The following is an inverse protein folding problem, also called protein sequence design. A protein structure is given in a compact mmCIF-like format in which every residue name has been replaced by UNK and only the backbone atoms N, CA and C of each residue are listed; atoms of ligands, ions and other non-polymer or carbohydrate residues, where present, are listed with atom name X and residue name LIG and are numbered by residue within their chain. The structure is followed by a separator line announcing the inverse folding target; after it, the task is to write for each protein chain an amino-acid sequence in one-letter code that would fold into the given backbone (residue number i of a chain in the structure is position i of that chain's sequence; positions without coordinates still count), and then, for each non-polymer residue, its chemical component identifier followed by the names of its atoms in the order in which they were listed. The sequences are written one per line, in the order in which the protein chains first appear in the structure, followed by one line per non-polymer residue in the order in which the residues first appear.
data_IF_686907617268
#
_entry.id   IF_686907617268
#
_cell.length_a   1.000
_cell.length_b   1.000
_cell.length_c   1.000
_cell.angle_alpha   90.00
_cell.angle_beta   90.00
_cell.angle_gamma   90.00
#
_symmetry.space_group_name_H-M   'P 1'
#
loop_
_entity.id
_entity.type
_entity.pdbx_description
1 polymer ?
#
# COMPACT_ATOMS: atom_id res chain seq x y z
N UNK A 1 6.62 -0.50 21.86
CA UNK A 1 5.31 -0.04 21.21
C UNK A 1 5.92 -1.37 20.83
N UNK A 2 4.92 -2.46 20.73
CA UNK A 2 4.62 -3.72 20.66
C UNK A 2 2.69 -3.96 19.62
N UNK A 3 3.03 -4.61 18.27
CA UNK A 3 2.12 -4.56 18.29
C UNK A 3 0.83 -6.00 18.93
N UNK A 4 0.01 -6.03 18.87
CA UNK A 4 -1.25 -6.92 19.72
C UNK A 4 -2.13 -7.10 18.30
N UNK A 5 -2.08 -8.37 17.98
CA UNK A 5 -3.62 -9.00 17.56
C UNK A 5 -4.93 -8.50 17.92
N UNK A 6 -5.76 -8.35 17.18
CA UNK A 6 -7.40 -8.06 17.70
C UNK A 6 -7.77 -9.25 18.49
N UNK A 7 -7.23 -10.25 18.42
CA UNK A 7 -7.51 -10.94 19.40
C UNK A 7 -7.29 -11.34 20.74
N UNK A 8 -6.31 -10.69 20.90
CA UNK A 8 -5.72 -10.89 21.91
C UNK A 8 -5.23 -8.97 22.85
N UNK A 9 -6.33 -8.40 21.81
CA UNK A 9 -6.06 -7.27 22.56
C UNK A 9 -7.01 -7.03 24.25
N UNK A 10 -6.43 -6.35 25.28
CA UNK A 10 -7.17 -6.16 26.60
C UNK A 10 -7.35 -4.84 26.55
N UNK A 11 -8.79 -4.53 27.18
CA UNK A 11 -8.78 -3.55 27.95
C UNK A 11 -7.91 -2.07 29.02
N UNK A 12 -8.02 -1.64 28.46
CA UNK A 12 -7.02 -0.65 29.08
C UNK A 12 -5.78 -0.56 28.77
N UNK A 13 -5.13 -1.66 27.54
CA UNK A 13 -3.93 -1.19 26.99
C UNK A 13 -3.86 0.28 26.05
N UNK A 14 -2.80 0.90 26.07
CA UNK A 14 -2.56 2.17 25.67
C UNK A 14 -2.20 2.14 23.93
N UNK A 15 -3.06 3.06 23.57
CA UNK A 15 -2.40 3.05 21.98
C UNK A 15 -0.78 3.46 21.39
N UNK A 16 -0.40 3.28 20.83
CA UNK A 16 0.84 4.04 20.27
C UNK A 16 0.68 4.72 18.99
N UNK A 17 -0.55 4.55 18.37
CA UNK A 17 -1.40 5.02 16.82
C UNK A 17 -2.87 5.88 16.97
N UNK A 18 -2.72 6.20 16.86
CA UNK A 18 -4.37 6.83 16.53
C UNK A 18 -5.14 6.01 15.72
N UNK A 19 -6.48 5.79 15.87
CA UNK A 19 -7.06 4.68 14.91
C UNK A 19 -8.07 5.55 14.31
N UNK A 20 -9.00 6.29 13.14
CA UNK A 20 -9.59 6.78 12.91
C UNK A 20 -10.20 5.76 11.96
N UNK A 21 -11.69 5.99 11.99
CA UNK A 21 -12.81 5.54 11.16
C UNK A 21 -12.72 5.69 9.17
N UNK A 22 -13.35 5.41 8.48
CA UNK A 22 -13.34 5.07 7.08
C UNK A 22 -13.55 6.69 6.85
N UNK A 23 -13.75 7.92 7.37
CA UNK A 23 -14.76 8.89 7.30
C UNK A 23 -12.89 9.99 7.75
N UNK A 24 -12.18 9.41 7.97
CA UNK A 24 -11.02 9.71 9.07
C UNK A 24 -11.62 10.77 9.83
N UNK A 25 -12.86 10.24 10.75
CA UNK A 25 -13.07 10.86 12.25
C UNK A 25 -12.06 10.05 13.37
N UNK A 26 -11.56 10.51 13.91
CA UNK A 26 -10.96 9.88 15.35
C UNK A 26 -11.53 9.18 16.13
N UNK A 27 -11.33 8.30 16.21
CA UNK A 27 -12.13 6.99 17.48
C UNK A 27 -11.18 7.23 18.22
N UNK A 28 -9.82 7.17 18.21
CA UNK A 28 -9.03 6.94 19.55
C UNK A 28 -7.74 8.03 19.48
N UNK A 29 -7.27 8.12 20.39
CA UNK A 29 -5.83 8.98 20.53
C UNK A 29 -5.13 8.48 20.47
N UNK A 30 -3.80 9.00 20.69
CA UNK A 30 -2.20 8.35 20.95
C UNK A 30 -2.41 8.43 22.48
N UNK A 31 -1.92 7.01 23.04
CA UNK A 31 -1.89 7.19 24.74
C UNK A 31 -3.42 7.08 24.89
N UNK A 32 -4.21 7.01 24.39
CA UNK A 32 -5.68 6.29 24.67
C UNK A 32 -5.33 5.16 25.33
N UNK A 33 -6.81 4.65 26.26
CA UNK A 33 -6.55 3.64 26.59
C UNK A 33 -7.83 2.96 25.75
N UNK A 34 -7.81 1.78 25.23
CA UNK A 34 -8.67 0.82 23.97
C UNK A 34 -9.86 0.77 25.40
N UNK A 35 -11.39 0.62 25.16
CA UNK A 35 -12.20 0.21 25.88
C UNK A 35 -12.83 -1.08 25.24
N UNK A 36 -13.53 -2.03 26.08
CA UNK A 36 -14.05 -3.28 25.46
C UNK A 36 -14.99 -2.56 23.92
N UNK A 37 -15.48 -1.52 23.75
CA UNK A 37 -16.19 -1.14 22.79
C UNK A 37 -15.47 -1.02 21.65
N UNK A 38 -13.76 -0.26 21.74
CA UNK A 38 -13.17 0.00 20.45
C UNK A 38 -12.71 -1.93 20.54
N UNK A 39 -12.42 -2.66 21.19
CA UNK A 39 -12.26 -4.06 20.41
C UNK A 39 -12.79 -4.41 19.71
N UNK A 40 -14.20 -4.39 19.47
CA UNK A 40 -14.73 -4.78 18.87
C UNK A 40 -15.04 -4.02 17.57
N UNK A 41 -14.95 -2.71 17.90
CA UNK A 41 -15.11 -1.70 16.29
C UNK A 41 -13.63 -2.09 15.68
N UNK A 42 -12.39 -2.19 16.08
CA UNK A 42 -11.26 -2.92 16.04
C UNK A 42 -12.15 -4.25 15.22
N UNK A 43 -11.94 -5.46 15.84
CA UNK A 43 -12.79 -6.60 14.85
C UNK A 43 -13.66 -6.44 13.76
N UNK A 44 -14.76 -5.47 13.73
CA UNK A 44 -15.59 -4.92 13.38
C UNK A 44 -15.70 -4.47 11.81
N UNK A 45 -14.09 -3.58 11.91
CA UNK A 45 -13.44 -2.57 11.14
C UNK A 45 -12.21 -4.04 9.76
N UNK A 46 -12.06 -5.38 10.57
CA UNK A 46 -11.34 -6.00 9.95
C UNK A 46 -10.00 -5.52 10.30
N UNK A 47 -9.38 -5.25 11.50
CA UNK A 47 -7.97 -4.58 11.64
C UNK A 47 -7.67 -5.69 12.18
N UNK A 48 -6.66 -6.17 12.10
CA UNK A 48 -5.68 -7.70 12.18
C UNK A 48 -5.45 -7.19 14.10
N UNK A 49 -4.98 -6.09 13.92
CA UNK A 49 -4.60 -5.75 15.58
C UNK A 49 -4.06 -4.09 15.43
N UNK A 50 -3.08 -3.79 16.55
CA UNK A 50 -3.11 -2.83 16.99
C UNK A 50 -1.74 -2.12 17.44
N UNK A 51 -0.86 -1.25 17.49
CA UNK A 51 0.29 -0.94 17.96
C UNK A 51 -0.27 -0.47 19.58
N UNK A 52 0.32 -0.85 20.74
CA UNK A 52 0.47 -0.40 21.96
C UNK A 52 1.65 -0.11 22.41
N UNK A 53 1.63 0.76 23.58
CA UNK A 53 2.40 0.94 24.17
C UNK A 53 2.96 -0.30 25.63
N UNK A 54 4.43 -0.25 25.67
CA UNK A 54 4.20 -1.18 26.66
C UNK A 54 3.95 0.00 28.37
N UNK A 55 4.03 -0.87 29.29
CA UNK A 55 4.17 0.12 30.16
C UNK A 55 4.97 0.90 30.62
N UNK A 56 4.79 2.22 30.99
CA UNK A 56 5.87 2.72 31.08
C UNK A 56 6.33 3.44 30.42
N UNK A 57 6.21 3.12 28.51
CA UNK A 57 6.76 3.13 27.93
C UNK A 57 6.84 5.16 27.29
N UNK A 58 7.51 6.06 27.38
CA UNK A 58 7.44 7.33 26.66
C UNK A 58 6.83 7.53 25.75
N UNK A 59 6.12 8.56 25.24
CA UNK A 59 5.38 8.66 23.76
C UNK A 59 5.62 10.21 23.77
N UNK A 60 6.98 10.60 22.75
CA UNK A 60 6.80 11.68 21.89
C UNK A 60 5.71 12.05 21.48
N UNK A 61 5.55 13.33 21.31
CA UNK A 61 4.01 13.99 20.96
C UNK A 61 4.36 13.21 19.32
N UNK A 62 2.96 13.20 18.37
CA UNK A 62 3.05 13.49 17.10
C UNK A 62 3.10 15.08 16.48
N UNK A 63 3.36 15.20 15.18
CA UNK A 63 3.27 16.37 14.69
C UNK A 63 2.04 16.64 13.68
N UNK A 64 1.67 17.78 13.85
CA UNK A 64 0.18 17.99 12.99
C UNK A 64 0.12 16.95 11.74
N UNK A 65 1.40 16.96 11.07
CA UNK A 65 1.64 16.12 9.59
C UNK A 65 1.60 14.96 9.89
N UNK A 66 2.20 14.19 10.84
CA UNK A 66 2.07 12.86 11.04
C UNK A 66 0.68 12.51 10.89
N UNK A 67 0.02 13.17 12.27
CA UNK A 67 -1.21 12.71 12.78
C UNK A 67 -2.35 12.82 11.31
N UNK A 68 -1.73 13.69 10.11
CA UNK A 68 -2.51 14.11 8.83
C UNK A 68 -2.72 13.33 8.04
N UNK A 69 -1.35 12.67 7.71
CA UNK A 69 -0.43 11.39 6.69
C UNK A 69 -1.29 10.35 7.65
N UNK A 70 -1.25 10.15 8.58
CA UNK A 70 -1.67 9.24 9.41
C UNK A 70 -3.15 8.35 8.89
N UNK A 71 -4.15 9.78 9.24
CA UNK A 71 -5.33 9.95 9.01
C UNK A 71 -5.77 9.66 7.37
N UNK A 72 -4.74 10.21 6.61
CA UNK A 72 -5.18 9.82 5.08
C UNK A 72 -4.87 8.05 4.42
N UNK A 73 -3.59 8.15 5.46
CA UNK A 73 -3.37 6.53 4.83
C UNK A 73 -4.89 5.62 5.18
N UNK A 74 -5.23 5.87 6.65
CA UNK A 74 -6.64 5.29 7.00
C UNK A 74 -7.72 5.14 6.11
N UNK A 75 -7.94 6.51 5.50
CA UNK A 75 -8.98 6.95 4.32
C UNK A 75 -9.01 6.06 3.22
N UNK A 76 -7.62 6.29 2.98
CA UNK A 76 -7.45 5.94 1.11
C UNK A 76 -7.01 4.28 1.60
N UNK A 77 -6.74 3.66 2.13
CA UNK A 77 -6.97 1.94 2.23
C UNK A 77 -8.19 1.64 2.21
N UNK A 78 -8.98 2.47 2.98
CA UNK A 78 -10.43 1.66 2.84
C UNK A 78 -11.21 2.16 1.63
N UNK A 79 -11.08 2.95 1.28
CA UNK A 79 -11.25 3.88 -0.27
C UNK A 79 -11.02 2.74 -1.48
N UNK A 80 -9.26 2.77 -1.15
CA UNK A 80 -8.89 1.70 -2.26
C UNK A 80 -9.27 -0.06 -2.41
N UNK A 81 -9.71 0.24 -0.69
CA UNK A 81 -9.97 -1.87 -0.59
C UNK A 81 -11.44 -1.89 -1.61
N UNK A 82 -12.39 -0.74 -1.76
CA UNK A 82 -13.78 -0.72 -2.00
C UNK A 82 -13.72 -1.22 -3.50
N UNK A 83 -12.73 -0.38 -4.12
CA UNK A 83 -12.11 0.35 -5.19
C UNK A 83 -11.70 -1.00 -6.06
N UNK A 84 -10.56 -1.63 -5.51
CA UNK A 84 -10.11 -2.89 -6.19
C UNK A 84 -10.66 -4.15 -5.90
N UNK A 85 -11.77 -4.17 -4.78
CA UNK A 85 -12.82 -5.39 -4.74
C UNK A 85 -13.86 -5.14 -5.94
N UNK A 86 -14.47 -3.69 -6.46
CA UNK A 86 -15.15 -3.49 -7.16
C UNK A 86 -14.82 -4.05 -8.49
N UNK A 87 -13.44 -3.73 -8.91
CA UNK A 87 -13.12 -4.68 -9.95
C UNK A 87 -12.89 -6.12 -9.73
N UNK A 88 -12.71 -6.48 -8.72
CA UNK A 88 -12.35 -7.81 -9.04
C UNK A 88 -13.16 -8.58 -9.10
N UNK A 89 -15.06 -7.69 -9.14
CA UNK A 89 -16.32 -8.51 -9.19
C UNK A 89 -16.77 -7.62 -10.30
N UNK A 90 -15.63 -7.15 -11.14
CA UNK A 90 -16.14 -6.73 -12.65
C UNK A 90 -17.30 -5.58 -12.64
N UNK A 91 -17.48 -4.47 -11.51
CA UNK A 91 -18.00 -3.66 -11.50
C UNK A 91 -17.08 -2.23 -11.92
N UNK A 92 -17.42 -1.53 -12.48
CA UNK A 92 -16.67 0.22 -12.81
C UNK A 92 -16.54 0.59 -11.59
N UNK A 93 -14.84 0.75 -11.37
CA UNK A 93 -14.30 1.62 -9.90
C UNK A 93 -14.51 2.94 -9.88
N UNK A 94 -15.91 3.42 -9.20
CA UNK A 94 -15.95 5.03 -9.82
C UNK A 94 -15.54 6.07 -9.32
N UNK A 95 -14.42 5.60 -8.17
CA UNK A 95 -13.34 6.85 -7.68
C UNK A 95 -12.38 6.49 -7.56
N UNK A 96 -11.85 5.41 -8.60
CA UNK A 96 -10.03 5.33 -8.80
C UNK A 96 -9.55 7.02 -9.18
N UNK A 97 -10.12 7.45 -10.63
CA UNK A 97 -9.29 8.26 -10.79
C UNK A 97 -9.63 9.59 -9.75
N UNK A 98 -10.41 9.44 -8.94
CA UNK A 98 -10.54 10.39 -7.70
C UNK A 98 -9.41 10.69 -6.70
N UNK A 99 -9.36 9.40 -6.65
CA UNK A 99 -8.09 8.74 -5.53
C UNK A 99 -6.85 9.37 -5.94
N UNK A 100 -6.79 8.78 -7.41
CA UNK A 100 -5.50 9.44 -8.01
C UNK A 100 -5.04 10.91 -7.99
N UNK A 101 -6.31 11.56 -8.42
CA UNK A 101 -6.01 13.45 -8.06
C UNK A 101 -6.05 13.49 -7.41
N UNK A 102 -6.22 12.84 -5.84
CA UNK A 102 -6.57 13.31 -4.64
C UNK A 102 -4.74 12.99 -3.81
N UNK A 103 -4.39 11.97 -4.30
CA UNK A 103 -3.21 11.40 -4.17
C UNK A 103 -1.54 12.05 -4.91
N UNK A 104 -2.26 12.80 -6.31
CA UNK A 104 -1.42 13.71 -6.64
C UNK A 104 -1.40 15.18 -6.23
N UNK A 105 -2.66 15.90 -5.52
CA UNK A 105 -2.79 16.77 -5.18
C UNK A 105 -1.96 17.20 -3.96
N UNK A 106 -2.14 15.66 -3.02
CA UNK A 106 -0.79 15.85 -1.78
C UNK A 106 0.48 15.81 -1.98
N UNK A 107 1.05 14.77 -2.61
CA UNK A 107 2.09 14.16 -2.97
C UNK A 107 2.55 14.84 -4.19
N UNK A 108 2.03 14.81 -5.49
CA UNK A 108 2.70 15.02 -6.73
C UNK A 108 2.80 16.56 -6.87
N UNK A 109 2.84 17.65 -6.04
CA UNK A 109 4.01 18.55 -5.90
C UNK A 109 4.75 18.90 -5.16
N UNK A 110 5.37 17.69 -4.00
CA UNK A 110 5.89 17.90 -2.69
C UNK A 110 7.33 18.16 -3.44
N UNK A 111 8.32 19.46 -2.59
CA UNK A 111 9.41 19.86 -1.92
C UNK A 111 9.95 19.29 -0.67
N UNK A 112 9.29 19.47 -0.18
CA UNK A 112 9.81 18.83 1.44
C UNK A 112 9.99 17.88 1.71
N UNK A 113 10.45 17.27 2.61
CA UNK A 113 10.34 15.26 3.38
C UNK A 113 8.92 15.36 3.90
N UNK A 114 8.92 14.30 3.75
CA UNK A 114 7.69 13.37 4.96
C UNK A 114 8.02 12.71 5.41
N UNK A 115 7.56 12.48 6.51
CA UNK A 115 7.66 11.30 7.61
C UNK A 115 6.85 10.13 7.03
N UNK A 116 7.43 9.11 5.97
CA UNK A 116 6.50 7.93 5.46
C UNK A 116 6.22 6.78 6.92
N UNK A 117 5.13 6.75 7.47
CA UNK A 117 5.27 6.01 8.05
C UNK A 117 4.80 5.18 7.50
N UNK A 118 5.74 3.76 7.32
CA UNK A 118 4.93 2.41 7.01
C UNK A 118 3.62 2.04 7.94
N UNK A 119 2.74 1.02 7.21
CA UNK A 119 2.06 0.33 7.94
C UNK A 119 2.34 -0.49 8.30
N UNK A 120 1.72 -1.51 9.17
CA UNK A 120 1.82 -2.69 9.64
C UNK A 120 0.77 -3.84 8.46
N UNK A 121 1.00 -5.03 8.07
CA UNK A 121 0.31 -5.73 7.19
C UNK A 121 0.34 -6.88 7.36
N UNK A 122 -1.03 -7.39 6.98
CA UNK A 122 -1.37 -9.04 6.73
C UNK A 122 -1.43 -9.48 5.48
N UNK A 123 -1.64 -10.79 5.55
CA UNK A 123 -1.50 -11.45 4.47
C UNK A 123 -3.18 -10.68 3.48
N UNK A 124 -4.17 -10.56 4.50
CA UNK A 124 -5.52 -10.09 4.27
C UNK A 124 -5.56 -9.17 3.33
N UNK A 125 -4.51 -7.84 4.10
CA UNK A 125 -4.72 -6.62 4.05
C UNK A 125 -3.48 -5.97 3.13
N UNK A 126 -2.38 -6.48 3.01
CA UNK A 126 -1.42 -6.58 2.45
C UNK A 126 -1.31 -5.41 1.01
N UNK A 127 -2.24 -6.38 0.42
CA UNK A 127 -2.44 -5.66 -1.37
C UNK A 127 -2.89 -4.19 -1.47
N UNK A 128 -3.69 -3.60 -0.55
CA UNK A 128 -4.20 -2.50 -0.52
C UNK A 128 -2.88 -1.43 0.03
N UNK A 129 -2.39 -1.73 1.16
CA UNK A 129 -1.56 -1.10 2.06
C UNK A 129 -0.48 -0.61 1.09
N UNK A 130 0.16 -2.31 0.45
CA UNK A 130 1.26 -1.39 -0.34
C UNK A 130 0.82 -0.91 -1.91
N UNK A 131 -0.53 -1.18 -2.44
CA UNK A 131 -0.63 -0.45 -3.48
C UNK A 131 -0.64 1.02 -3.28
N UNK A 132 -1.17 1.49 -2.03
CA UNK A 132 -1.19 2.84 -1.39
C UNK A 132 0.10 3.30 -1.32
N UNK A 133 0.68 2.72 -0.69
CA UNK A 133 2.29 2.96 -0.36
C UNK A 133 3.05 3.11 -1.35
N UNK A 134 2.96 2.20 -2.51
CA UNK A 134 3.78 2.29 -4.05
C UNK A 134 3.14 3.34 -4.25
N UNK A 135 1.89 3.99 -4.80
CA UNK A 135 1.13 4.86 -5.17
C UNK A 135 1.43 6.55 -5.09
N UNK A 136 1.88 6.53 -3.68
CA UNK A 136 2.76 7.86 -2.51
C UNK A 136 3.83 7.73 -3.14
N UNK A 137 4.68 6.71 -3.51
CA UNK A 137 5.95 6.90 -3.73
C UNK A 137 6.33 7.26 -5.27
N UNK A 138 5.74 5.90 -5.83
CA UNK A 138 5.30 6.83 -7.40
C UNK A 138 4.95 8.39 -7.46
N UNK A 139 4.52 8.79 -6.60
CA UNK A 139 3.96 10.34 -6.89
C UNK A 139 5.57 10.79 -6.66
N UNK A 140 5.57 10.88 -5.42
CA UNK A 140 6.96 11.34 -4.85
C UNK A 140 8.11 11.72 -6.26
N UNK A 141 8.24 10.31 -6.39
CA UNK A 141 9.59 10.24 -7.55
C UNK A 141 9.32 10.72 -8.85
N UNK A 142 8.05 10.57 -9.54
CA UNK A 142 7.51 10.87 -10.64
C UNK A 142 7.69 12.52 -10.44
N UNK A 143 6.90 13.24 -9.62
CA UNK A 143 7.16 14.66 -9.25
C UNK A 143 8.86 15.35 -9.39
N UNK A 144 9.86 14.18 -8.33
CA UNK A 144 11.19 14.98 -8.63
C UNK A 144 11.89 14.33 -9.85
N UNK A 145 11.41 13.23 -10.66
CA UNK A 145 12.02 13.33 -11.98
C UNK A 145 11.56 13.70 -13.03
N UNK A 146 10.68 15.20 -12.90
CA UNK A 146 10.09 15.97 -13.63
C UNK A 146 8.70 15.71 -14.67
N UNK A 147 8.15 14.57 -14.40
CA UNK A 147 7.20 13.80 -15.13
C UNK A 147 6.21 15.01 -15.25
N UNK A 148 5.32 14.66 -16.08
CA UNK A 148 3.92 15.50 -16.66
C UNK A 148 2.55 14.96 -15.92
N UNK A 149 2.02 15.96 -15.98
CA UNK A 149 0.76 15.38 -15.30
C UNK A 149 0.41 14.23 -15.17
N UNK A 150 0.32 13.68 -16.66
CA UNK A 150 -0.28 12.71 -17.30
C UNK A 150 0.50 11.26 -16.68
N UNK A 151 1.78 11.62 -17.09
CA UNK A 151 2.77 10.41 -16.43
C UNK A 151 2.59 10.56 -15.12
N UNK A 152 2.54 11.01 -14.39
CA UNK A 152 2.34 10.74 -12.73
C UNK A 152 1.63 10.19 -12.68
N UNK A 153 0.09 10.84 -13.11
CA UNK A 153 -1.39 10.00 -13.11
C UNK A 153 -1.00 8.57 -13.34
N UNK A 154 -0.43 8.37 -14.90
CA UNK A 154 -0.40 6.80 -15.27
C UNK A 154 0.62 6.22 -14.46
N UNK A 155 1.65 6.27 -13.41
CA UNK A 155 2.33 5.58 -13.08
C UNK A 155 1.59 5.37 -11.50
N UNK A 156 0.39 6.50 -10.75
CA UNK A 156 0.11 6.51 -9.56
C UNK A 156 -1.13 5.41 -9.90
N UNK A 157 -1.92 5.13 -11.49
CA UNK A 157 -3.31 4.29 -11.15
C UNK A 157 -2.71 3.09 -11.67
N UNK A 158 -1.35 2.51 -12.42
CA UNK A 158 -0.61 1.40 -12.28
C UNK A 158 -0.08 0.76 -10.84
N UNK A 159 0.69 1.59 -9.93
CA UNK A 159 0.78 1.48 -8.68
C UNK A 159 -0.48 0.90 -7.97
N UNK A 160 -1.74 1.85 -8.42
CA UNK A 160 -2.98 1.04 -7.39
C UNK A 160 -3.36 -0.27 -8.03
N UNK A 161 -2.81 -0.74 -8.82
CA UNK A 161 -3.31 -1.87 -9.94
C UNK A 161 -2.41 -3.05 -9.98
N UNK A 162 -1.11 -2.79 -9.87
CA UNK A 162 0.18 -3.63 -10.25
C UNK A 162 -0.23 -5.39 -9.43
N UNK A 163 -0.52 -4.95 -8.15
CA UNK A 163 -0.74 -5.62 -7.43
C UNK A 163 -2.59 -6.64 -7.45
N UNK A 164 -2.99 -5.95 -8.30
CA UNK A 164 -4.56 -6.51 -7.91
C UNK A 164 -5.28 -7.53 -7.71
N UNK A 165 -4.50 -8.84 -8.92
CA UNK A 165 -4.44 -9.67 -8.75
C UNK A 165 -4.17 -10.52 -7.89
N UNK A 166 -3.28 -10.06 -7.06
CA UNK A 166 -3.13 -10.81 -6.09
C UNK A 166 -3.86 -11.71 -4.70
N UNK A 167 -4.95 -10.54 -4.77
CA UNK A 167 -6.69 -10.54 -4.27
C UNK A 167 -6.51 -12.15 -4.58
N UNK A 168 -6.70 -12.82 -5.71
CA UNK A 168 -7.28 -14.07 -5.83
C UNK A 168 -6.05 -15.06 -5.37
N UNK A 169 -4.76 -15.14 -5.15
CA UNK A 169 -3.93 -15.89 -4.54
C UNK A 169 -4.02 -16.24 -3.26
N UNK A 170 -3.96 -17.34 -3.03
CA UNK A 170 -3.34 -17.92 -1.17
C UNK A 170 -2.89 -16.48 -0.60
N UNK A 171 -3.60 -16.93 0.92
CA UNK A 171 -3.04 -15.37 1.60
C UNK A 171 -1.93 -15.57 1.66
N UNK A 172 -1.26 -17.03 2.00
CA UNK A 172 0.07 -17.01 2.15
C UNK A 172 1.21 -16.45 0.74
N UNK A 173 0.81 -16.54 -0.32
CA UNK A 173 1.23 -16.02 -1.37
C UNK A 173 1.27 -14.41 -1.92
N UNK A 174 0.31 -14.02 -1.50
CA UNK A 174 -0.16 -12.13 -1.63
C UNK A 174 0.77 -11.66 -1.19
N UNK A 175 1.52 -12.23 0.04
CA UNK A 175 2.63 -10.72 0.65
C UNK A 175 3.92 -11.45 0.94
N UNK A 176 3.65 -12.68 0.41
CA UNK A 176 5.44 -13.48 0.23
C UNK A 176 6.06 -12.20 -0.99
N UNK A 177 6.79 -11.54 -0.83
CA UNK A 177 7.86 -10.79 -1.47
C UNK A 177 8.96 -11.20 -1.69
N UNK A 178 9.62 -12.08 -1.05
CA UNK A 178 11.60 -12.76 -1.29
C UNK A 178 11.19 -14.58 -0.96
N UNK A 179 12.16 -14.74 -1.57
CA UNK A 179 12.46 -16.58 -1.15
C UNK A 179 10.82 -16.96 -2.29
N UNK A 180 10.37 -16.91 -3.17
CA UNK A 180 9.48 -17.25 -4.00
C UNK A 180 10.39 -18.53 -4.89
N UNK A 181 9.64 -19.73 -4.95
CA UNK A 181 10.40 -20.64 -5.89
C UNK A 181 10.27 -19.73 -7.05
N UNK A 182 10.50 -21.12 -7.97
CA UNK A 182 10.51 -20.78 -9.52
C UNK A 182 8.90 -20.92 -9.85
N UNK A 183 8.40 -22.06 -9.33
CA UNK A 183 6.86 -22.27 -9.29
C UNK A 183 5.76 -21.16 -9.23
N UNK A 184 5.90 -20.67 -7.58
CA UNK A 184 5.23 -19.47 -7.21
C UNK A 184 5.33 -18.58 -7.92
N UNK A 185 6.71 -17.72 -8.55
CA UNK A 185 6.80 -17.03 -9.05
C UNK A 185 6.53 -17.04 -10.31
N UNK A 186 6.22 -18.01 -11.43
CA UNK A 186 5.46 -18.24 -12.61
C UNK A 186 3.99 -18.40 -12.18
N UNK A 187 3.60 -18.89 -11.14
CA UNK A 187 2.15 -18.75 -10.48
C UNK A 187 1.44 -17.19 -10.54
N UNK A 188 2.48 -16.58 -10.19
CA UNK A 188 2.16 -14.90 -9.72
C UNK A 188 2.73 -14.65 -11.06
N UNK A 189 3.12 -14.77 -12.20
CA UNK A 189 3.18 -13.99 -13.39
C UNK A 189 2.11 -14.28 -13.98
N UNK A 190 1.71 -15.31 -14.12
CA UNK A 190 0.46 -15.96 -15.06
C UNK A 190 -0.90 -15.11 -14.57
N UNK A 191 -0.88 -15.22 -13.43
CA UNK A 191 -2.44 -14.41 -12.51
C UNK A 191 -1.98 -12.90 -13.06
N UNK A 192 -0.81 -12.54 -12.40
CA UNK A 192 -0.82 -10.80 -12.94
C UNK A 192 -1.27 -10.37 -14.42
N UNK A 193 -0.50 -11.03 -15.12
CA UNK A 193 -0.79 -10.97 -16.85
C UNK A 193 -1.96 -11.26 -17.32
N UNK A 194 -2.44 -12.54 -17.07
CA UNK A 194 -3.80 -12.44 -16.92
C UNK A 194 -5.50 -11.58 -16.54
N UNK A 195 -4.69 -10.78 -15.43
CA UNK A 195 -4.97 -9.93 -14.79
C UNK A 195 -5.26 -8.77 -15.37
N UNK A 196 -4.15 -8.19 -15.63
CA UNK A 196 -3.73 -6.64 -16.49
C UNK A 196 -4.68 -6.98 -17.96
N UNK A 197 -4.51 -7.88 -18.49
CA UNK A 197 -5.76 -8.22 -19.71
C UNK A 197 -7.06 -7.73 -19.75
N UNK A 198 -7.89 -8.86 -18.17
CA UNK A 198 -9.02 -8.87 -18.15
C UNK A 198 -9.30 -7.03 -17.43
N UNK A 199 -8.68 -6.53 -16.87
CA UNK A 199 -8.62 -5.14 -16.43
C UNK A 199 -9.05 -4.25 -17.65
N UNK A 200 -7.89 -4.22 -18.39
CA UNK A 200 -7.66 -3.31 -19.28
C UNK A 200 -8.84 -3.70 -20.08
N UNK A 201 -9.35 -4.67 -20.62
CA UNK A 201 -10.50 -5.11 -21.68
C UNK A 201 -11.69 -4.75 -20.75
N UNK A 202 -11.59 -4.67 -19.72
CA UNK A 202 -13.24 -4.67 -19.06
C UNK A 202 -13.19 -2.68 -18.84
N UNK A 203 -12.51 -2.17 -18.58
CA UNK A 203 -12.21 -0.81 -17.50
C UNK A 203 -11.32 0.26 -18.96
N UNK A 204 -11.78 1.70 -19.00
CA UNK A 204 -10.86 2.31 -19.48
C UNK A 204 -10.04 2.89 -18.68
N UNK A 205 -8.38 2.06 -18.76
CA UNK A 205 -7.68 2.62 -17.99
C UNK A 205 -6.89 4.26 -18.93
N UNK A 206 -6.09 4.68 -18.16
CA UNK A 206 -5.28 5.65 -18.92
C UNK A 206 -4.55 5.47 -19.59
N UNK A 207 -4.14 5.87 -21.12
CA UNK A 207 -3.29 5.40 -22.27
C UNK A 207 -1.98 5.37 -21.38
N UNK A 208 -1.57 3.74 -21.84
CA UNK A 208 0.18 3.59 -21.04
C UNK A 208 0.08 2.78 -19.85
N UNK A 209 -0.98 2.55 -19.21
CA UNK A 209 -1.12 1.65 -17.64
C UNK A 209 -1.24 0.21 -17.94
N UNK A 210 -1.60 -0.11 -19.34
CA UNK A 210 -1.27 -1.68 -19.66
C UNK A 210 0.13 -2.00 -19.71
N UNK A 211 0.51 -1.08 -20.75
CA UNK A 211 2.10 -1.52 -20.95
C UNK A 211 3.24 -1.18 -20.03
N UNK A 212 3.15 -0.46 -19.22
CA UNK A 212 3.68 0.04 -17.13
C UNK A 212 3.35 -1.26 -16.56
N UNK A 213 2.00 -1.76 -16.55
CA UNK A 213 1.66 -3.07 -15.56
C UNK A 213 2.41 -4.47 -16.34
N UNK A 214 2.20 -4.58 -17.41
CA UNK A 214 3.19 -5.82 -18.46
C UNK A 214 4.89 -5.51 -17.99
N UNK A 215 4.94 -4.80 -18.33
CA UNK A 215 6.97 -4.46 -18.00
C UNK A 215 6.92 -4.49 -16.35
N UNK A 216 6.25 -3.48 -15.46
CA UNK A 216 6.37 -4.38 -13.91
C UNK A 216 6.61 -5.51 -13.91
N UNK A 217 5.37 -6.38 -14.06
CA UNK A 217 5.36 -7.55 -14.04
C UNK A 217 6.36 -8.70 -14.72
N UNK A 218 6.96 -8.54 -15.66
CA UNK A 218 8.38 -8.81 -16.47
C UNK A 218 9.28 -8.95 -15.86
N UNK A 219 9.76 -7.49 -15.09
CA UNK A 219 10.86 -7.43 -14.31
C UNK A 219 10.74 -7.90 -13.05
N UNK A 220 10.06 -7.95 -12.82
CA UNK A 220 9.67 -8.76 -11.16
C UNK A 220 9.61 -10.23 -11.25
N UNK A 221 8.87 -10.83 -12.09
CA UNK A 221 8.52 -12.30 -12.19
C UNK A 221 9.29 -13.01 -13.26
N UNK A 222 9.29 -12.05 -14.55
CA UNK A 222 10.01 -13.00 -15.93
C UNK A 222 11.02 -11.97 -16.12
N UNK A 223 12.40 -12.11 -15.26
CA UNK A 223 13.63 -11.53 -15.68
C UNK A 223 14.16 -11.51 -16.92
N UNK A 224 13.93 -12.73 -17.23
CA UNK A 224 14.90 -13.50 -18.73
C UNK A 224 13.81 -12.72 -19.81
N UNK A 225 12.81 -12.25 -19.32
CA UNK A 225 11.87 -11.88 -20.54
C UNK A 225 11.65 -9.83 -20.44
N UNK A 226 12.37 -9.50 -19.38
CA UNK A 226 12.06 -8.04 -18.97
C UNK A 226 13.34 -7.34 -20.16
N UNK A 227 12.07 -6.38 -21.02
CA UNK A 227 13.09 -5.54 -21.84
C UNK A 227 14.22 -4.82 -21.54
N UNK A 228 14.53 -4.69 -22.34
CA UNK A 228 16.57 -3.92 -21.84
C UNK A 228 16.51 -2.48 -21.66
N UNK A 229 15.59 -1.88 -22.63
CA UNK A 229 15.06 -0.89 -22.15
C UNK A 229 13.53 -0.59 -21.28
N UNK A 230 13.64 0.27 -20.50
CA UNK A 230 12.39 0.18 -19.74
C UNK A 230 12.08 1.44 -19.59
N UNK A 231 10.75 2.36 -19.80
CA UNK A 231 10.42 3.74 -19.79
C UNK A 231 10.38 4.08 -18.43
N UNK A 232 10.94 5.50 -18.70
CA UNK A 232 10.74 6.31 -16.77
C UNK A 232 10.15 6.23 -15.81
N UNK A 233 9.06 5.91 -16.43
CA UNK A 233 7.43 5.15 -15.81
C UNK A 233 7.85 4.33 -15.19
N UNK A 234 8.23 3.14 -15.73
CA UNK A 234 8.07 1.37 -15.41
C UNK A 234 9.30 1.78 -14.49
N UNK A 235 10.29 2.76 -14.70
CA UNK A 235 11.60 2.49 -13.31
C UNK A 235 11.01 3.20 -11.97
N UNK A 236 10.62 4.50 -12.20
CA UNK A 236 9.57 4.73 -11.02
C UNK A 236 8.84 4.59 -10.32
N UNK A 237 7.89 3.16 -10.63
CA UNK A 237 7.11 2.05 -10.24
C UNK A 237 7.80 1.15 -10.01
N UNK A 238 8.92 0.39 -10.44
CA UNK A 238 9.89 -0.52 -10.00
C UNK A 238 10.29 -0.02 -8.68
N UNK A 239 11.00 1.03 -9.21
CA UNK A 239 11.83 1.59 -6.94
C UNK A 239 10.95 1.57 -6.09
N UNK A 240 9.68 2.27 -6.80
CA UNK A 240 8.78 2.67 -5.66
C UNK A 240 8.17 0.74 -5.22
N UNK A 241 7.80 0.26 -5.64
CA UNK A 241 7.37 -1.11 -5.35
C UNK A 241 8.79 -1.75 -4.77
N UNK A 242 10.13 -1.86 -5.22
CA UNK A 242 11.15 -2.27 -4.25
C UNK A 242 11.18 -1.78 -3.28
N UNK A 243 11.26 -0.71 -2.94
CA UNK A 243 11.49 0.04 -1.41
C UNK A 243 10.62 -0.45 -0.79
N UNK A 244 9.39 -0.04 -1.30
CA UNK A 244 8.03 -0.45 -0.23
C UNK A 244 8.16 -1.71 0.35
N UNK A 245 8.59 -2.83 -0.48
CA UNK A 245 8.47 -4.02 -0.36
C UNK A 245 9.55 -4.39 1.39
N UNK A 246 10.66 -3.94 0.86
CA UNK A 246 11.85 -3.96 2.19
C UNK A 246 11.32 -3.45 3.26
N UNK A 247 11.22 -2.27 2.71
CA UNK A 247 10.64 -1.10 4.01
C UNK A 247 9.35 -1.42 4.65
N UNK A 248 8.83 -2.92 4.19
CA UNK A 248 7.46 -2.79 4.57
C UNK A 248 7.43 -3.69 6.18
N UNK A 249 6.57 -2.94 7.21
CA UNK A 249 6.22 -4.07 8.36
C UNK A 249 4.97 -5.17 8.14
N UNK A 250 5.42 -6.38 7.98
CA UNK A 250 4.30 -7.69 7.65
C UNK A 250 4.69 -8.39 9.23
N UNK A 251 3.88 -8.80 9.68
CA UNK A 251 3.73 -9.82 10.94
C UNK A 251 4.89 -11.53 10.64
N UNK A 252 5.30 -11.22 11.21
CA UNK A 252 6.45 -12.13 11.23
C UNK A 252 7.98 -12.30 10.22
N UNK A 253 7.89 -11.04 9.42
CA UNK A 253 9.53 -10.41 9.16
C UNK A 253 9.59 -8.56 9.84
N UNK A 254 10.86 -8.80 10.01
CA UNK A 254 11.59 -7.63 10.47
C UNK A 254 11.64 -6.67 8.94
N UNK A 255 11.12 -5.59 9.32
CA UNK A 255 11.05 -4.68 7.82
C UNK A 255 13.16 -4.31 7.72
N UNK A 256 13.43 -4.19 6.37
CA UNK A 256 14.94 -3.70 6.51
C UNK A 256 14.93 -2.24 6.60
N UNK A 257 16.23 -1.53 7.21
CA UNK A 257 16.05 -0.27 7.01
C UNK A 257 15.59 0.73 5.89
N UNK A 258 15.85 1.74 5.54
CA UNK A 258 15.44 2.63 4.35
C UNK A 258 16.88 2.81 3.86
N UNK A 259 17.89 3.15 4.84
CA UNK A 259 19.43 2.87 4.04
C UNK A 259 19.49 2.13 3.53
N UNK A 260 19.21 0.56 4.18
CA UNK A 260 19.58 -0.52 3.32
C UNK A 260 18.52 -0.85 1.84
N UNK A 261 17.78 -0.50 2.06
CA UNK A 261 16.29 -0.05 0.99
C UNK A 261 17.23 0.83 -0.26
N UNK A 262 17.80 1.96 0.29
CA UNK A 262 18.09 2.56 -0.90
C UNK A 262 19.55 2.08 -1.40
N UNK A 263 20.24 1.25 -0.80
CA UNK A 263 21.98 0.76 -1.32
C UNK A 263 21.64 -0.07 -2.46
N UNK A 264 20.43 -0.82 -2.41
CA UNK A 264 20.37 -2.02 -2.74
C UNK A 264 19.67 -1.76 -4.86
#
# INVERSE_FOLDING_TARGET
MIYVKAEDLKVGMRLARPIYNKRGILLYGRNDKITRQGIESVKNFGLIGLYVLEPAEPLAPMSVEEMQFERFQTMEVFRLRDELNAIMMNKEPAHLMQATNDLLKQFGNLYHKINFNQNLRSPEDYVYKHALNVAILSALISHRAGFSLMEQSEVVVAAFLHDLVKLNLQPELRGKTENLTDEERGQVARAVILGIDKISNAFNLPAGVKGTLMHLCQVQYLPENAPKDISDIVKALVVANAYDEYTAMQIGMDPHTEVDAVRM
#
